data_IF_592215964584
#
_entry.id   IF_592215964584
#
_cell.length_a   1.000
_cell.length_b   1.000
_cell.length_c   1.000
_cell.angle_alpha   90.00
_cell.angle_beta   90.00
_cell.angle_gamma   90.00
#
_symmetry.space_group_name_H-M   'P 1'
#
loop_
_entity.id
_entity.type
_entity.pdbx_description
1 polymer ?
#
# COMPACT_ATOMS: atom_id res chain seq x y z
N UNK A 1 -23.91 20.35 1.42
CA UNK A 1 -23.14 19.83 1.13
C UNK A 1 -22.08 19.56 2.30
N UNK A 2 -22.76 18.76 3.56
CA UNK A 2 -22.19 18.30 4.93
C UNK A 2 -21.71 16.54 4.20
N UNK A 3 -22.39 16.44 3.65
CA UNK A 3 -21.74 14.53 3.18
C UNK A 3 -20.31 14.85 2.85
N UNK A 4 -20.25 16.12 1.77
CA UNK A 4 -19.12 15.78 1.19
C UNK A 4 -18.00 16.08 2.36
N UNK A 5 -18.08 17.31 3.90
CA UNK A 5 -17.32 16.76 4.48
C UNK A 5 -17.26 16.12 5.19
N UNK A 6 -18.14 14.99 5.32
CA UNK A 6 -18.09 14.21 6.27
C UNK A 6 -17.12 12.88 5.49
N UNK A 7 -18.07 12.46 4.05
CA UNK A 7 -16.85 11.52 3.89
C UNK A 7 -15.32 11.83 2.95
N UNK A 8 -14.83 13.43 3.13
CA UNK A 8 -14.16 14.00 2.81
C UNK A 8 -13.07 13.89 4.24
N UNK A 9 -13.74 13.94 5.33
CA UNK A 9 -13.43 13.70 6.55
C UNK A 9 -12.62 12.51 7.06
N UNK A 10 -13.62 11.53 7.17
CA UNK A 10 -13.75 10.04 7.04
C UNK A 10 -12.34 9.15 5.84
N UNK A 11 -12.73 9.54 4.70
CA UNK A 11 -12.10 8.97 3.35
C UNK A 11 -10.70 9.63 3.38
N UNK A 12 -10.49 10.75 4.35
CA UNK A 12 -9.06 11.45 3.94
C UNK A 12 -8.62 11.23 5.63
N UNK A 13 -9.28 11.12 6.70
CA UNK A 13 -9.00 10.58 7.40
C UNK A 13 -8.27 8.88 7.74
N UNK A 14 -8.56 7.99 6.72
CA UNK A 14 -8.27 6.82 6.59
C UNK A 14 -6.95 6.71 5.46
N UNK A 15 -7.10 8.16 4.36
CA UNK A 15 -5.67 7.78 3.62
C UNK A 15 -5.20 8.85 3.97
N UNK A 16 -5.22 9.43 5.20
CA UNK A 16 -3.85 10.22 5.97
C UNK A 16 -3.26 9.31 6.64
N UNK A 17 -3.72 7.97 7.05
CA UNK A 17 -3.21 7.22 7.61
C UNK A 17 -2.35 6.36 6.61
N UNK A 18 -2.47 6.12 5.26
CA UNK A 18 -1.80 5.62 4.13
C UNK A 18 -0.51 6.69 3.97
N UNK A 19 -0.03 7.80 4.72
CA UNK A 19 0.94 8.80 4.52
C UNK A 19 1.81 8.37 5.38
N UNK A 20 1.58 7.34 6.31
CA UNK A 20 3.35 6.96 6.94
C UNK A 20 4.05 5.36 6.10
N UNK A 21 3.02 5.43 4.86
CA UNK A 21 3.41 4.46 4.02
C UNK A 21 3.84 5.34 2.75
N UNK A 22 3.59 6.23 2.65
CA UNK A 22 4.40 7.25 1.54
C UNK A 22 5.78 7.68 2.27
N UNK A 23 6.25 7.90 2.75
CA UNK A 23 7.33 7.81 3.38
C UNK A 23 8.39 6.93 3.46
N UNK A 24 7.59 5.91 3.03
CA UNK A 24 8.82 4.86 2.74
C UNK A 24 8.64 4.67 1.24
N UNK A 25 7.82 4.91 1.12
CA UNK A 25 7.88 4.91 -0.69
C UNK A 25 8.26 5.97 -1.29
N UNK A 26 7.79 7.20 -0.95
CA UNK A 26 8.42 8.40 -1.75
C UNK A 26 9.70 8.27 -1.89
N UNK A 27 10.26 8.09 -0.93
CA UNK A 27 11.58 8.56 -0.78
C UNK A 27 12.58 7.58 -1.20
N UNK A 28 11.95 6.33 -1.29
CA UNK A 28 12.90 5.16 -1.83
C UNK A 28 12.87 5.90 -3.38
N UNK A 29 12.02 6.27 -4.14
CA UNK A 29 11.75 6.31 -5.24
C UNK A 29 12.29 7.74 -5.36
N UNK A 30 12.35 8.27 -5.14
CA UNK A 30 13.10 9.61 -5.03
C UNK A 30 14.24 9.97 -4.90
N UNK A 31 14.85 8.79 -4.75
CA UNK A 31 16.37 8.76 -5.16
C UNK A 31 16.88 8.48 -6.33
N UNK A 32 15.93 7.71 -6.82
CA UNK A 32 16.89 7.58 -8.38
C UNK A 32 16.13 8.09 -9.17
N UNK A 33 14.76 8.83 -9.42
CA UNK A 33 14.83 8.87 -10.42
C UNK A 33 15.08 10.51 -11.48
N UNK A 34 16.17 11.27 -10.83
CA UNK A 34 16.69 12.28 -11.42
C UNK A 34 15.53 12.52 -13.06
N UNK A 35 16.53 11.99 -14.16
CA UNK A 35 15.52 12.73 -15.85
C UNK A 35 14.65 11.96 -16.14
N UNK A 36 15.07 10.72 -14.96
CA UNK A 36 13.49 10.01 -15.60
C UNK A 36 12.53 10.23 -14.55
N UNK A 37 12.32 11.19 -13.69
CA UNK A 37 11.28 11.41 -12.85
C UNK A 37 9.71 11.28 -13.13
N UNK A 38 9.63 11.54 -14.92
CA UNK A 38 8.31 11.58 -14.70
C UNK A 38 7.47 10.58 -15.12
N UNK A 39 8.43 9.52 -16.49
CA UNK A 39 8.05 8.22 -16.40
C UNK A 39 8.27 7.63 -15.13
N UNK A 40 8.54 7.42 -13.93
CA UNK A 40 8.83 6.67 -12.91
C UNK A 40 7.59 7.23 -11.93
N UNK A 41 6.93 8.34 -12.13
CA UNK A 41 6.32 8.64 -11.45
C UNK A 41 4.69 8.54 -11.99
N UNK A 42 4.61 8.58 -13.22
CA UNK A 42 3.33 7.86 -13.74
C UNK A 42 2.86 6.20 -13.61
N UNK A 43 3.82 5.65 -13.86
CA UNK A 43 4.37 4.45 -13.54
C UNK A 43 3.80 4.12 -11.56
N UNK A 44 4.28 4.70 -10.73
CA UNK A 44 4.04 4.76 -9.36
C UNK A 44 2.48 5.05 -9.27
N UNK A 45 2.13 6.08 -9.38
CA UNK A 45 0.76 6.61 -9.45
C UNK A 45 -0.54 5.68 -9.91
N UNK A 46 0.07 5.17 -11.19
CA UNK A 46 -1.12 3.82 -11.62
C UNK A 46 -1.10 3.04 -10.45
N UNK A 47 -0.71 2.52 -9.78
CA UNK A 47 -0.46 1.33 -8.63
C UNK A 47 -1.15 1.60 -7.73
N UNK A 48 -0.23 3.11 -6.76
CA UNK A 48 0.17 3.86 -5.84
C UNK A 48 -1.59 4.50 -5.39
N UNK A 49 -2.31 5.06 -6.85
CA UNK A 49 -3.46 5.94 -6.54
C UNK A 49 -4.42 5.15 -7.38
N UNK A 50 -3.92 4.51 -8.76
CA UNK A 50 -5.24 4.53 -9.63
C UNK A 50 -5.70 2.82 -9.53
N UNK A 51 -4.64 2.21 -9.18
CA UNK A 51 -5.25 0.72 -8.35
C UNK A 51 -5.93 0.67 -7.27
N UNK A 52 -6.29 1.82 -6.51
CA UNK A 52 -6.75 1.63 -4.91
C UNK A 52 -8.03 2.36 -4.98
N UNK A 53 -7.97 2.99 -6.11
CA UNK A 53 -9.72 3.34 -6.67
C UNK A 53 -10.28 2.60 -7.06
N UNK A 54 -9.60 1.70 -8.07
CA UNK A 54 -10.08 0.59 -9.02
C UNK A 54 -10.57 -0.54 -8.05
N UNK A 55 -10.20 -0.54 -6.88
CA UNK A 55 -10.21 -1.55 -5.75
C UNK A 55 -11.40 -1.38 -4.54
N UNK A 56 -11.83 0.23 -4.63
CA UNK A 56 -12.92 -0.04 -3.97
C UNK A 56 -14.07 0.04 -5.43
N UNK A 57 -13.76 0.82 -6.15
CA UNK A 57 -14.72 0.96 -7.32
C UNK A 57 -15.40 -0.72 -7.99
N UNK A 58 -14.17 -1.64 -7.35
CA UNK A 58 -14.59 -3.00 -7.62
C UNK A 58 -15.53 -3.51 -7.09
N UNK A 59 -15.64 -3.54 -5.37
CA UNK A 59 -16.10 -3.85 -4.52
C UNK A 59 -17.62 -2.94 -5.19
N UNK A 60 -17.55 -1.97 -5.09
CA UNK A 60 -18.58 -1.12 -5.16
C UNK A 60 -19.45 -1.59 -6.09
N UNK A 61 -18.99 -2.40 -7.22
CA UNK A 61 -19.86 -2.67 -8.72
C UNK A 61 -20.26 -4.05 -8.62
N UNK A 62 -19.37 -4.84 -7.63
CA UNK A 62 -19.90 -6.49 -7.25
C UNK A 62 -20.60 -6.83 -6.78
N UNK A 63 -21.35 -5.52 -5.13
CA UNK A 63 -22.20 -5.32 -4.56
C UNK A 63 -22.01 -7.18 -3.80
N UNK A 64 -20.78 -7.06 -3.55
CA UNK A 64 -20.39 -7.92 -2.36
C UNK A 64 -19.91 -7.39 -1.00
N UNK A 65 -20.35 -8.40 0.06
CA UNK A 65 -20.33 -7.93 1.38
C UNK A 65 -18.29 -7.56 1.80
N UNK A 66 -17.47 -8.06 1.15
CA UNK A 66 -16.40 -7.63 0.71
C UNK A 66 -15.30 -8.60 -0.21
N UNK A 67 -13.90 -8.62 0.45
CA UNK A 67 -12.53 -9.66 -0.06
C UNK A 67 -13.44 -10.83 -0.20
N UNK A 68 -13.53 -11.44 0.84
CA UNK A 68 -14.02 -12.86 0.88
C UNK A 68 -14.87 -13.05 -0.28
N UNK A 69 -15.97 -12.57 -0.58
CA UNK A 69 -17.26 -12.88 -1.07
C UNK A 69 -16.37 -13.07 -2.64
N UNK A 70 -16.34 -11.71 -2.64
CA UNK A 70 -15.15 -11.07 -4.56
C UNK A 70 -14.81 -12.07 -4.94
N UNK A 71 -13.59 -12.44 -4.07
CA UNK A 71 -12.77 -13.52 -4.42
C UNK A 71 -13.29 -15.05 -4.72
N UNK A 72 -14.01 -15.49 -3.61
CA UNK A 72 -14.76 -16.78 -3.40
C UNK A 72 -15.24 -17.35 -4.79
N UNK A 73 -16.10 -15.94 -5.91
CA UNK A 73 -16.20 -16.31 -7.19
C UNK A 73 -15.54 -17.33 -8.41
N UNK A 74 -14.20 -17.35 -7.93
CA UNK A 74 -13.41 -17.50 -8.93
C UNK A 74 -13.54 -19.64 -8.05
N UNK A 75 -13.06 -19.50 -6.73
CA UNK A 75 -13.75 -21.25 -5.69
C UNK A 75 -13.03 -20.37 -4.29
N UNK A 76 -14.27 -21.18 -4.06
CA UNK A 76 -14.61 -21.19 -2.06
C UNK A 76 -12.68 -21.25 -1.57
N UNK A 77 -12.16 -21.89 -1.91
CA UNK A 77 -10.72 -22.22 -1.47
C UNK A 77 -9.82 -21.33 -2.08
N UNK A 78 -9.96 -20.67 -3.00
CA UNK A 78 -9.18 -19.36 -3.20
C UNK A 78 -9.39 -18.02 -2.92
N UNK A 79 -10.80 -18.15 -2.68
CA UNK A 79 -11.14 -16.75 -1.71
C UNK A 79 -11.08 -16.56 0.03
N UNK A 80 -10.63 -18.01 0.59
CA UNK A 80 -9.89 -18.17 1.67
C UNK A 80 -8.38 -17.90 1.53
N UNK A 81 -7.67 -18.73 0.45
CA UNK A 81 -6.34 -18.83 0.06
C UNK A 81 -6.04 -16.83 0.13
N UNK A 82 -6.86 -16.10 -0.50
CA UNK A 82 -6.07 -14.55 -0.92
C UNK A 82 -6.91 -13.37 -0.19
N UNK A 83 -7.45 -14.11 0.63
CA UNK A 83 -8.47 -12.97 1.95
C UNK A 83 -7.25 -12.99 2.78
N UNK A 84 -6.78 -14.25 3.29
CA UNK A 84 -5.88 -14.50 4.40
C UNK A 84 -4.68 -14.20 4.01
N UNK A 85 -4.02 -14.12 2.96
CA UNK A 85 -2.71 -13.76 2.34
C UNK A 85 -2.61 -12.45 2.60
N UNK A 86 -3.54 -11.73 2.16
CA UNK A 86 -3.86 -10.26 1.69
C UNK A 86 -3.81 -9.60 3.16
N UNK A 87 -4.56 -10.02 3.87
CA UNK A 87 -4.79 -9.28 5.11
C UNK A 87 -3.39 -9.83 5.80
N UNK A 88 -2.97 -10.88 5.74
CA UNK A 88 -1.70 -10.99 6.50
C UNK A 88 -0.81 -10.19 5.71
N UNK A 89 -0.87 -9.59 4.64
CA UNK A 89 0.35 -9.20 4.17
C UNK A 89 0.10 -7.67 4.57
N UNK A 90 -0.92 -7.29 4.69
CA UNK A 90 -1.27 -5.48 5.21
C UNK A 90 -1.45 -5.90 6.83
N UNK A 91 -1.49 -6.60 7.65
CA UNK A 91 -1.81 -6.67 8.68
C UNK A 91 -0.26 -7.08 9.53
N UNK A 92 -0.14 -8.37 10.12
CA UNK A 92 1.14 -8.63 11.11
C UNK A 92 2.55 -8.77 10.55
N UNK A 93 2.27 -8.91 8.96
CA UNK A 93 3.33 -9.47 8.81
C UNK A 93 4.31 -7.74 7.89
N UNK A 94 3.69 -6.91 7.33
CA UNK A 94 4.18 -6.26 6.74
C UNK A 94 3.91 -4.51 6.94
N UNK A 95 2.74 -4.21 6.81
CA UNK A 95 1.77 -2.91 7.49
C UNK A 95 2.27 -2.77 8.56
N UNK A 96 1.69 -3.53 9.16
CA UNK A 96 1.94 -3.07 11.07
C UNK A 96 2.99 -2.77 11.26
N UNK A 97 4.31 -3.96 11.09
CA UNK A 97 5.20 -3.52 11.53
C UNK A 97 6.15 -2.56 11.14
N UNK A 98 5.73 -2.28 9.71
CA UNK A 98 6.37 -0.70 8.86
C UNK A 98 6.15 0.25 9.70
N UNK A 99 4.33 0.45 10.13
CA UNK A 99 4.36 1.31 10.90
C UNK A 99 5.02 2.10 11.93
N UNK A 100 5.24 1.21 12.71
CA UNK A 100 6.32 1.51 14.21
C UNK A 100 7.78 1.37 13.15
N UNK A 101 7.70 0.72 12.57
CA UNK A 101 9.68 0.72 11.95
C UNK A 101 9.54 1.80 11.28
N UNK A 102 8.96 2.87 10.83
CA UNK A 102 8.48 3.89 9.97
C UNK A 102 8.86 4.91 10.88
N UNK A 103 7.84 4.81 11.82
CA UNK A 103 8.05 6.26 13.05
C UNK A 103 8.90 6.09 13.80
N UNK A 104 9.88 4.98 13.64
CA UNK A 104 11.06 5.10 14.21
C UNK A 104 12.28 5.58 13.88
N UNK A 105 12.57 5.27 12.31
CA UNK A 105 12.95 5.75 11.46
C UNK A 105 13.25 7.32 11.19
N UNK A 106 11.67 7.59 10.80
CA UNK A 106 11.61 8.55 11.01
C UNK A 106 11.75 9.97 11.68
N UNK A 107 11.41 9.77 12.96
CA UNK A 107 10.59 10.35 13.78
C UNK A 107 11.99 10.32 15.07
N UNK A 108 12.46 9.16 15.58
CA UNK A 108 13.49 8.85 16.69
C UNK A 108 14.38 8.68 16.35
N UNK A 109 14.83 8.02 16.25
CA UNK A 109 16.39 7.17 15.46
C UNK A 109 17.29 8.59 14.86
N UNK A 110 17.03 9.87 14.00
CA UNK A 110 17.72 10.62 14.07
C UNK A 110 18.34 11.85 15.27
N UNK A 111 17.63 11.68 16.39
CA UNK A 111 17.60 12.15 17.28
C UNK A 111 18.47 11.33 18.48
N UNK A 112 18.88 10.04 18.23
CA UNK A 112 19.54 9.52 19.10
C UNK A 112 20.97 9.58 18.91
N UNK A 113 21.66 9.57 20.20
CA UNK A 113 23.15 10.02 20.32
C UNK A 113 23.50 8.02 20.91
N UNK A 114 22.99 7.15 20.59
CA UNK A 114 23.48 6.16 21.54
C UNK A 114 22.76 4.27 20.92
N UNK A 115 22.57 3.32 21.60
CA UNK A 115 22.54 2.55 21.22
C UNK A 115 20.77 1.86 20.46
N UNK A 116 20.88 2.34 19.05
CA UNK A 116 19.67 2.50 18.24
C UNK A 116 19.09 0.94 18.49
N UNK A 117 19.77 -0.21 18.84
CA UNK A 117 18.59 -1.17 18.88
C UNK A 117 18.17 -1.29 20.35
N UNK A 118 18.60 -0.89 21.06
CA UNK A 118 17.96 -0.69 22.63
C UNK A 118 16.50 -0.06 22.52
N UNK A 119 16.81 1.47 21.94
CA UNK A 119 15.70 2.54 21.80
C UNK A 119 14.91 1.92 20.98
N UNK A 120 15.07 1.55 20.06
CA UNK A 120 14.14 0.92 18.89
C UNK A 120 13.04 -0.26 19.86
N UNK A 121 13.64 -1.07 20.20
CA UNK A 121 13.08 -1.81 21.07
C UNK A 121 12.03 -1.54 22.29
N UNK A 122 12.63 -0.64 22.88
CA UNK A 122 11.88 0.39 23.93
C UNK A 122 10.84 1.36 22.89
N UNK A 123 10.77 1.94 21.89
CA UNK A 123 9.62 2.51 21.08
C UNK A 123 8.88 1.76 20.98
N UNK A 124 8.97 0.31 20.07
CA UNK A 124 8.22 -0.35 19.28
C UNK A 124 7.77 -1.41 20.34
N UNK A 125 8.20 -1.62 21.70
CA UNK A 125 7.10 -2.23 22.73
C UNK A 125 6.32 -0.78 23.08
N UNK A 126 6.57 -0.11 23.70
CA UNK A 126 5.30 1.41 23.85
C UNK A 126 4.16 1.66 23.00
N UNK A 127 5.10 1.75 21.52
CA UNK A 127 4.10 1.79 20.06
C UNK A 127 2.93 0.73 20.22
N UNK A 128 3.34 -0.44 20.49
CA UNK A 128 2.49 -2.10 20.23
C UNK A 128 1.36 -2.14 21.35
N UNK A 129 1.60 -1.41 22.68
CA UNK A 129 1.34 -1.67 23.77
C UNK A 129 0.02 -0.47 23.99
N UNK A 130 0.17 0.96 23.34
CA UNK A 130 -0.66 1.96 23.17
C UNK A 130 -1.49 1.11 21.96
N UNK A 131 -1.22 0.92 20.76
CA UNK A 131 -1.66 -0.09 19.51
C UNK A 131 -2.75 -0.75 20.26
N UNK A 132 -2.75 -2.24 20.80
CA UNK A 132 -3.01 -3.54 21.32
C UNK A 132 -4.54 -2.57 22.26
N UNK A 133 -3.83 -1.39 23.42
CA UNK A 133 -4.61 -0.62 24.36
C UNK A 133 -5.76 -0.19 23.51
N UNK A 134 -5.88 0.39 22.57
CA UNK A 134 -7.11 1.08 21.49
C UNK A 134 -7.57 0.28 20.86
N UNK A 135 -6.95 -1.03 20.15
CA UNK A 135 -7.49 -1.98 19.07
C UNK A 135 -8.79 -3.14 20.35
N UNK A 136 -8.24 -2.85 21.43
CA UNK A 136 -9.05 -3.40 22.34
C UNK A 136 -10.19 -2.60 23.03
N UNK A 137 -10.27 -1.65 22.89
CA UNK A 137 -11.28 -0.31 23.43
C UNK A 137 -11.23 0.43 22.59
N UNK A 138 -11.92 0.38 21.04
CA UNK A 138 -12.67 1.59 20.26
C UNK A 138 -13.49 2.36 20.89
N UNK A 139 -12.96 3.41 21.00
CA UNK A 139 -12.80 5.08 21.90
C UNK A 139 -13.04 5.86 20.42
N UNK A 140 -13.74 6.95 20.93
CA UNK A 140 -14.18 7.73 20.04
C UNK A 140 -12.39 8.98 20.21
N UNK A 141 -11.93 8.51 20.84
CA UNK A 141 -10.55 9.18 20.90
C UNK A 141 -9.26 9.33 20.19
N UNK A 142 -9.48 8.11 19.50
CA UNK A 142 -9.00 7.96 18.62
C UNK A 142 -8.99 8.81 17.18
N UNK A 143 -10.57 9.03 16.91
CA UNK A 143 -11.16 10.06 15.55
C UNK A 143 -11.06 11.49 16.45
N UNK A 144 -11.00 11.82 17.45
CA UNK A 144 -10.78 13.34 17.63
C UNK A 144 -9.22 13.32 17.84
N UNK A 145 -8.31 12.11 18.15
CA UNK A 145 -6.45 12.20 18.01
C UNK A 145 -6.51 12.81 16.28
N UNK A 146 -7.16 11.80 15.25
CA UNK A 146 -6.73 11.71 14.27
C UNK A 146 -7.50 13.34 13.79
N UNK A 147 -8.56 13.92 14.19
CA UNK A 147 -9.01 15.24 13.41
C UNK A 147 -8.07 16.21 13.58
N UNK A 148 -7.46 16.24 14.66
CA UNK A 148 -6.20 17.44 14.84
C UNK A 148 -4.83 17.52 14.15
N UNK A 149 -4.61 15.99 14.54
CA UNK A 149 -3.01 15.32 14.52
C UNK A 149 -2.94 15.18 12.16
N UNK A 150 -4.03 15.05 11.76
CA UNK A 150 -4.02 14.80 10.54
C UNK A 150 -4.09 16.13 9.90
N UNK A 151 -4.11 17.35 9.91
CA UNK A 151 -3.72 18.58 9.42
C UNK A 151 -2.46 19.03 9.66
N UNK A 152 -2.40 18.97 11.11
CA UNK A 152 -1.00 19.11 11.40
C UNK A 152 0.11 18.79 10.80
N UNK A 153 0.21 17.65 10.45
CA UNK A 153 0.89 16.61 9.71
C UNK A 153 1.04 17.41 8.28
N UNK A 154 -0.22 17.21 7.80
CA UNK A 154 -0.04 17.76 6.28
C UNK A 154 0.79 19.64 6.10
N UNK A 155 -0.04 20.12 7.28
CA UNK A 155 1.01 21.51 7.53
C UNK A 155 2.10 21.51 7.41
N UNK A 156 2.53 20.51 8.48
CA UNK A 156 4.41 19.97 8.31
C UNK A 156 5.13 19.85 7.35
N UNK A 157 4.22 19.17 6.39
CA UNK A 157 5.04 18.62 5.23
C UNK A 157 4.55 20.17 3.96
N UNK A 158 3.58 20.47 4.27
CA UNK A 158 3.45 21.42 3.50
C UNK A 158 4.82 22.26 3.32
N UNK A 159 5.21 22.39 4.94
CA UNK A 159 6.01 23.79 4.99
C UNK A 159 7.17 23.22 4.25
N UNK A 160 7.78 21.64 5.29
CA UNK A 160 8.54 21.09 4.37
C UNK A 160 8.68 20.89 2.68
N UNK A 161 7.53 20.75 2.08
CA UNK A 161 7.60 21.10 0.48
C UNK A 161 7.95 22.44 0.36
N UNK A 162 7.39 23.36 0.77
CA UNK A 162 7.41 24.66 0.16
C UNK A 162 9.04 25.18 0.87
N UNK A 163 9.22 25.03 1.84
CA UNK A 163 10.93 25.09 2.01
C UNK A 163 11.78 24.92 0.99
N UNK A 164 11.89 23.57 0.85
CA UNK A 164 12.44 22.69 -0.55
C UNK A 164 12.19 23.19 -1.55
N UNK A 165 11.48 23.51 -1.94
CA UNK A 165 10.90 24.35 -3.82
C UNK A 165 11.29 25.68 -3.74
N UNK A 166 11.51 26.66 -2.42
CA UNK A 166 11.91 27.55 -2.57
C UNK A 166 13.48 27.91 -2.84
N UNK A 167 14.54 26.92 -2.00
CA UNK A 167 15.80 26.61 -1.77
C UNK A 167 16.30 25.16 -1.87
N UNK A 168 16.20 24.98 -3.60
CA UNK A 168 16.37 23.54 -4.21
C UNK A 168 18.06 23.23 -3.97
N UNK A 169 18.40 22.57 -3.17
CA UNK A 169 20.06 21.89 -3.25
C UNK A 169 20.74 21.58 -4.52
N UNK A 170 19.28 21.05 -5.73
CA UNK A 170 19.82 21.23 -6.98
C UNK A 170 18.93 21.03 -7.89
N UNK A 171 18.90 21.16 -9.12
CA UNK A 171 17.90 21.06 -10.40
C UNK A 171 17.64 19.10 -10.50
N UNK A 172 16.11 19.13 -10.33
CA UNK A 172 15.46 17.64 -10.65
C UNK A 172 16.57 16.98 -11.92
N UNK A 173 16.70 17.49 -12.72
CA UNK A 173 17.48 17.43 -14.18
C UNK A 173 19.08 17.10 -13.93
N UNK A 174 19.15 17.21 -12.91
CA UNK A 174 20.76 17.44 -12.87
C UNK A 174 21.17 15.90 -12.16
N UNK A 175 20.28 15.66 -11.68
CA UNK A 175 20.49 14.39 -10.89
C UNK A 175 20.40 12.91 -12.08
N UNK A 176 21.54 12.11 -11.54
CA UNK A 176 21.48 11.12 -13.07
C UNK A 176 20.31 9.98 -12.38
N UNK A 177 19.67 9.41 -13.76
CA UNK A 177 18.75 8.36 -13.15
C UNK A 177 19.70 7.01 -13.17
N UNK A 178 19.79 6.23 -12.09
CA UNK A 178 20.41 5.39 -11.23
C UNK A 178 19.94 3.58 -11.39
N UNK A 179 20.51 2.76 -11.09
CA UNK A 179 20.03 1.10 -10.82
C UNK A 179 18.71 1.39 -12.04
N UNK A 180 17.76 0.71 -11.41
CA UNK A 180 16.84 -0.09 -12.43
C UNK A 180 15.76 1.38 -13.05
N UNK A 181 15.97 2.84 -12.56
CA UNK A 181 15.68 3.67 -13.13
C UNK A 181 16.13 4.22 -14.34
N UNK A 182 17.36 4.00 -14.31
CA UNK A 182 18.19 4.36 -16.03
C UNK A 182 17.47 3.07 -17.25
N UNK A 183 17.60 2.08 -16.61
CA UNK A 183 16.39 1.12 -17.67
C UNK A 183 15.34 0.88 -17.89
N UNK A 184 14.34 1.44 -17.53
CA UNK A 184 13.16 1.25 -17.38
C UNK A 184 12.17 1.98 -16.25
N UNK A 185 12.24 3.46 -16.41
CA UNK A 185 11.87 4.32 -15.23
C UNK A 185 10.35 3.98 -15.10
N UNK A 186 9.16 3.54 -15.91
CA UNK A 186 8.16 3.26 -16.36
C UNK A 186 7.72 2.18 -15.09
N UNK A 187 8.19 0.92 -16.13
CA UNK A 187 8.08 -0.18 -15.15
C UNK A 187 8.48 -0.23 -13.42
N UNK A 188 9.70 0.43 -13.26
CA UNK A 188 10.10 0.54 -12.13
C UNK A 188 9.43 1.34 -11.04
N UNK A 189 8.72 2.47 -11.50
CA UNK A 189 7.87 3.03 -11.13
C UNK A 189 6.74 2.28 -10.63
N UNK A 190 5.93 1.70 -11.75
CA UNK A 190 4.72 0.74 -11.43
C UNK A 190 5.25 -0.55 -10.60
N UNK A 191 6.15 -1.29 -10.11
CA UNK A 191 6.21 -1.69 -9.37
C UNK A 191 6.58 -1.42 -8.18
N UNK A 192 7.25 0.04 -8.09
CA UNK A 192 7.65 0.20 -6.60
C UNK A 192 6.14 0.69 -5.84
N UNK A 193 5.21 1.28 -6.56
CA UNK A 193 3.70 1.40 -6.10
C UNK A 193 3.36 0.35 -5.69
N UNK A 194 3.87 -1.18 -5.54
CA UNK A 194 3.61 -2.20 -5.16
C UNK A 194 3.72 -2.01 -3.59
N UNK A 195 4.97 -1.53 -3.18
CA UNK A 195 5.74 -1.17 -2.16
C UNK A 195 4.49 0.24 -1.07
N UNK A 196 3.58 0.89 -1.84
CA UNK A 196 2.69 1.34 -0.67
C UNK A 196 1.54 0.50 0.11
N UNK A 197 1.34 -0.65 -0.61
CA UNK A 197 0.51 -1.61 -0.17
C UNK A 197 -1.42 -1.05 -0.52
N UNK A 198 -1.09 0.13 -1.16
CA UNK A 198 -2.27 0.27 -1.21
C UNK A 198 -3.56 -0.02 -1.87
N UNK A 199 -3.11 -0.97 -3.06
CA UNK A 199 -4.66 -1.62 -4.00
C UNK A 199 -4.36 -2.96 -2.92
N UNK A 200 -3.77 -3.65 -2.32
CA UNK A 200 -4.43 -4.28 -1.08
C UNK A 200 -5.16 -4.14 -0.31
N UNK A 201 -5.12 -2.83 0.12
CA UNK A 201 -5.34 -2.04 1.40
C UNK A 201 -6.99 -1.88 0.89
N UNK A 202 -7.03 -1.16 -0.37
CA UNK A 202 -7.94 -0.77 -1.03
C UNK A 202 -9.37 -2.03 -0.71
N UNK A 203 -8.67 -3.36 -1.12
CA UNK A 203 -9.65 -4.22 -1.02
C UNK A 203 -10.32 -4.71 0.32
N UNK A 204 -8.89 -4.31 1.26
CA UNK A 204 -9.72 -4.94 2.81
C UNK A 204 -10.47 -4.26 3.07
N UNK A 205 -10.25 -2.64 3.07
CA UNK A 205 -10.85 -1.86 3.33
C UNK A 205 -11.91 -0.76 2.59
N UNK A 206 -11.79 -1.42 1.52
CA UNK A 206 -13.33 -0.76 0.91
C UNK A 206 -14.56 -0.88 1.49
N UNK A 207 -14.93 -1.98 1.64
CA UNK A 207 -15.98 -2.18 2.30
C UNK A 207 -16.43 -1.20 3.25
N UNK A 208 -15.20 -0.42 4.37
CA UNK A 208 -15.99 0.45 5.34
C UNK A 208 -15.84 1.80 4.48
N UNK A 209 -15.86 2.34 3.58
CA UNK A 209 -16.10 3.07 2.81
C UNK A 209 -17.66 2.83 1.93
N UNK A 210 -17.64 2.08 1.50
CA UNK A 210 -18.83 1.83 1.18
C UNK A 210 -20.16 1.63 2.16
N UNK A 211 -20.06 1.03 3.63
CA UNK A 211 -20.89 1.02 4.63
C UNK A 211 -20.87 2.66 4.92
N UNK A 212 -19.83 3.82 5.45
CA UNK A 212 -20.16 5.00 5.28
C UNK A 212 -20.82 5.69 4.81
N UNK A 213 -21.16 5.40 3.23
CA UNK A 213 -21.76 5.63 2.06
C UNK A 213 -23.29 5.37 2.27
N UNK A 214 -23.74 4.16 2.94
CA UNK A 214 -24.95 3.42 3.07
C UNK A 214 -25.56 4.08 4.24
N UNK A 215 -24.66 4.14 5.92
CA UNK A 215 -25.02 4.88 6.82
C UNK A 215 -25.43 6.13 6.71
N UNK A 216 -25.12 7.28 5.42
CA UNK A 216 -25.36 8.49 5.06
C UNK A 216 -26.87 8.38 4.26
N UNK A 217 -27.49 7.32 4.71
CA UNK A 217 -28.83 7.17 4.07
C UNK A 217 -29.28 6.41 2.47
N UNK A 218 -27.38 6.65 1.85
CA UNK A 218 -27.93 6.05 0.90
C UNK A 218 -27.68 4.80 -0.06
N UNK A 219 -29.22 4.12 -0.05
CA UNK A 219 -28.96 2.99 -0.48
C UNK A 219 -29.45 2.38 -1.88
N UNK A 220 -29.36 3.08 -2.59
CA UNK A 220 -29.55 3.04 -3.76
C UNK A 220 -27.93 2.95 -4.83
N UNK A 221 -27.75 1.30 -5.32
CA UNK A 221 -26.89 0.67 -5.35
C UNK A 221 -25.64 1.88 -6.74
N UNK A 222 -26.62 2.64 -7.87
CA UNK A 222 -26.26 3.58 -8.51
C UNK A 222 -25.69 4.37 -7.83
N UNK A 223 -26.27 5.19 -6.62
CA UNK A 223 -25.81 6.39 -6.24
C UNK A 223 -24.36 6.37 -4.77
N UNK A 224 -24.29 4.68 -4.48
CA UNK A 224 -23.54 4.28 -3.91
C UNK A 224 -22.13 4.57 -4.58
N UNK A 225 -22.69 3.46 -5.53
CA UNK A 225 -21.00 3.54 -6.75
C UNK A 225 -20.83 5.24 -6.84
N UNK A 226 -21.88 5.75 -7.38
CA UNK A 226 -21.25 7.10 -8.60
C UNK A 226 -20.71 7.84 -7.16
N UNK A 227 -20.99 7.77 -5.56
CA UNK A 227 -20.53 8.36 -4.35
C UNK A 227 -18.89 7.95 -4.00
N UNK A 228 -18.94 6.69 -4.37
CA UNK A 228 -17.88 6.07 -4.03
C UNK A 228 -17.04 6.17 -4.85
N UNK A 229 -17.19 6.68 -6.50
CA UNK A 229 -16.30 6.97 -7.49
C UNK A 229 -16.07 8.72 -7.18
N UNK A 230 -17.28 9.30 -6.88
CA UNK A 230 -16.54 10.71 -6.95
C UNK A 230 -15.56 11.00 -5.64
N UNK A 231 -16.14 10.31 -4.27
CA UNK A 231 -15.25 10.52 -3.49
C UNK A 231 -13.88 9.84 -3.42
N UNK A 232 -13.70 8.99 -4.37
CA UNK A 232 -12.53 8.27 -4.63
C UNK A 232 -11.36 9.33 -5.70
N UNK A 233 -12.35 9.47 -6.86
CA UNK A 233 -11.73 10.50 -7.27
C UNK A 233 -10.94 12.08 -6.63
N UNK A 234 -11.72 12.53 -5.95
CA UNK A 234 -10.94 13.48 -5.42
C UNK A 234 -10.13 13.21 -4.77
N UNK A 235 -10.01 12.18 -4.11
CA UNK A 235 -8.88 11.05 -3.02
C UNK A 235 -7.74 11.10 -3.79
N UNK A 236 -7.88 10.35 -5.05
CA UNK A 236 -6.72 10.29 -6.36
C UNK A 236 -5.98 11.51 -6.08
N UNK A 237 -6.53 12.60 -7.06
CA UNK A 237 -6.19 13.41 -7.06
C UNK A 237 -5.26 14.56 -6.15
N UNK A 238 -6.00 14.08 -5.00
CA UNK A 238 -5.01 14.80 -3.79
C UNK A 238 -3.73 14.11 -3.47
N UNK A 239 -3.82 12.52 -3.66
CA UNK A 239 -2.84 11.91 -3.28
C UNK A 239 -1.65 12.12 -4.73
N UNK A 240 -2.36 12.10 -5.69
CA UNK A 240 -1.45 12.69 -6.55
C UNK A 240 -0.67 13.75 -6.51
N UNK A 241 -0.94 14.71 -6.26
CA UNK A 241 -0.38 15.90 -5.31
C UNK A 241 0.69 15.59 -5.07
N UNK A 242 0.25 15.21 -3.54
CA UNK A 242 1.12 14.81 -2.33
C UNK A 242 2.41 14.11 -3.26
N UNK A 243 1.84 13.06 -4.00
CA UNK A 243 3.14 12.02 -4.39
C UNK A 243 4.05 12.79 -5.13
N UNK A 244 3.63 13.57 -6.20
CA UNK A 244 4.67 14.46 -6.86
C UNK A 244 5.36 15.23 -6.54
N UNK A 245 4.86 15.72 -5.69
CA UNK A 245 5.44 16.92 -4.30
C UNK A 245 6.51 16.21 -3.96
N UNK A 246 6.29 15.20 -3.29
CA UNK A 246 7.66 14.92 -2.55
C UNK A 246 8.79 13.68 -3.20
N UNK A 247 8.03 13.71 -4.17
CA UNK A 247 9.35 12.87 -5.41
C UNK A 247 9.90 14.19 -5.96
N UNK A 248 9.61 15.46 -6.34
CA UNK A 248 10.00 16.54 -6.67
C UNK A 248 11.49 16.57 -5.60
N UNK A 249 10.88 16.78 -4.02
CA UNK A 249 11.86 16.97 -3.38
C UNK A 249 12.77 16.56 -2.95
N UNK A 250 12.66 14.81 -3.08
CA UNK A 250 13.52 14.01 -3.13
C UNK A 250 14.61 13.56 -4.20
N UNK A 251 14.30 14.21 -5.22
CA UNK A 251 15.27 14.37 -6.44
C UNK A 251 15.67 15.68 -6.11
N UNK A 252 15.08 16.91 -5.75
CA UNK A 252 15.77 17.72 -5.41
C UNK A 252 17.01 17.95 -4.65
N UNK A 253 16.94 17.31 -3.43
CA UNK A 253 17.42 16.91 -2.02
C UNK A 253 18.53 15.44 -2.02
N UNK A 254 18.78 15.42 -3.33
CA UNK A 254 19.20 14.11 -3.46
C UNK A 254 21.05 14.57 -2.75
N UNK A 255 21.29 15.77 -3.29
CA UNK A 255 22.92 16.14 -2.71
C UNK A 255 22.94 15.51 -1.03
N UNK A 256 22.08 16.00 -0.32
CA UNK A 256 21.69 16.10 1.09
C UNK A 256 22.21 14.26 1.52
N UNK A 257 22.07 13.25 0.86
CA UNK A 257 21.91 11.86 0.85
C UNK A 257 22.75 10.82 0.06
N UNK A 258 23.26 11.45 -0.80
CA UNK A 258 24.18 10.89 -1.67
C UNK A 258 24.91 9.74 -1.58
N UNK A 259 25.84 10.29 -0.66
CA UNK A 259 26.96 9.59 0.07
C UNK A 259 26.28 8.33 1.09
N UNK A 260 25.54 8.71 1.22
CA UNK A 260 24.37 7.47 2.01
C UNK A 260 23.88 6.50 1.68
N UNK A 261 23.55 6.45 0.16
CA UNK A 261 22.85 5.27 -0.57
C UNK A 261 23.28 4.40 -1.03
N UNK A 262 24.65 4.24 -0.22
CA UNK A 262 25.89 3.33 -0.56
C UNK A 262 25.45 2.07 0.62
N UNK A 263 24.85 2.71 1.92
CA UNK A 263 24.68 1.89 3.51
C UNK A 263 23.60 0.95 3.22
N UNK A 264 23.44 -0.33 3.31
CA UNK A 264 22.42 -0.88 2.92
C UNK A 264 20.98 -1.07 3.64
N UNK A 265 21.08 -0.27 4.83
CA UNK A 265 20.07 0.27 6.10
C UNK A 265 19.49 1.49 5.25
N UNK A 266 20.14 2.35 4.62
CA UNK A 266 19.60 3.36 4.00
C UNK A 266 18.13 3.25 3.07
N UNK A 267 17.40 3.83 3.70
CA UNK A 267 15.88 4.04 3.11
C UNK A 267 15.06 4.85 2.76
N UNK A 268 13.87 5.33 2.51
CA UNK A 268 12.84 6.21 2.12
C UNK A 268 13.15 7.16 3.26
N UNK A 269 12.92 5.75 4.62
CA UNK A 269 12.40 7.09 5.68
C UNK A 269 13.19 7.87 6.19
N UNK A 270 15.03 7.11 6.35
CA UNK A 270 16.18 7.94 6.38
C UNK A 270 16.30 8.92 5.65
N UNK A 271 15.98 9.02 4.82
CA UNK A 271 16.05 10.09 3.37
C UNK A 271 15.25 11.44 3.19
N UNK A 272 14.20 10.77 3.95
CA UNK A 272 12.79 12.11 4.62
C UNK A 272 13.51 12.44 5.88
N UNK A 273 14.11 11.58 6.73
CA UNK A 273 14.40 12.68 7.80
C UNK A 273 15.99 13.37 7.54
N UNK A 274 16.83 13.14 6.94
CA UNK A 274 17.67 13.75 6.49
C UNK A 274 17.16 15.26 5.81
N UNK A 275 16.49 14.75 4.83
CA UNK A 275 15.92 16.23 4.36
C UNK A 275 15.02 17.26 5.37
N UNK A 276 14.38 16.16 6.50
CA UNK A 276 13.47 17.02 7.25
C UNK A 276 14.25 18.27 8.40
N UNK A 277 15.23 17.28 8.61
CA UNK A 277 16.71 18.15 9.13
C UNK A 277 17.24 19.09 8.63
N UNK A 278 17.23 19.19 7.83
CA UNK A 278 17.68 20.04 7.01
C UNK A 278 16.76 21.47 6.39
N UNK A 279 16.05 21.11 6.07
CA UNK A 279 14.91 22.22 5.85
C UNK A 279 14.16 22.57 7.24
N UNK A 280 13.87 21.84 8.75
CA UNK A 280 13.02 22.45 9.38
C UNK A 280 13.80 22.32 10.58
N UNK A 281 14.91 22.07 10.86
CA UNK A 281 15.72 21.72 12.06
C UNK A 281 15.37 21.08 12.92
N UNK A 282 15.81 21.33 13.94
CA UNK A 282 15.67 20.26 15.18
C UNK A 282 14.04 20.49 15.79
N UNK A 283 13.57 21.55 16.33
CA UNK A 283 12.66 21.56 16.59
C UNK A 283 11.27 21.52 15.35
N UNK A 284 11.57 21.17 14.24
CA UNK A 284 10.76 20.81 13.32
C UNK A 284 10.66 19.30 13.03
N UNK A 285 11.66 18.98 13.08
CA UNK A 285 11.93 17.83 13.52
C UNK A 285 11.39 16.82 14.31
N UNK A 286 11.10 17.27 15.76
CA UNK A 286 9.78 16.73 17.01
C UNK A 286 9.08 16.74 16.59
N UNK A 287 8.37 17.93 15.72
CA UNK A 287 6.74 17.82 15.50
C UNK A 287 6.85 16.94 14.45
N UNK A 288 7.08 16.78 13.52
CA UNK A 288 7.37 16.21 12.50
C UNK A 288 7.58 14.38 12.92
N UNK A 289 8.46 14.09 14.37
CA UNK A 289 8.62 13.04 15.00
C UNK A 289 7.00 12.97 15.41
N UNK A 290 6.71 13.39 16.36
CA UNK A 290 5.42 13.30 17.15
C UNK A 290 4.47 12.99 16.32
N UNK A 291 4.00 13.87 14.79
CA UNK A 291 2.60 13.83 13.89
C UNK A 291 2.70 12.22 13.30
N UNK A 292 4.16 12.10 12.75
CA UNK A 292 4.29 10.74 12.00
C UNK A 292 4.33 9.45 12.92
N UNK A 293 4.71 9.44 14.01
CA UNK A 293 4.12 8.50 14.76
C UNK A 293 2.78 8.51 15.31
N UNK A 294 2.02 9.16 15.42
CA UNK A 294 0.48 9.29 15.79
C UNK A 294 -0.14 8.88 14.46
N UNK A 295 0.11 9.46 13.42
CA UNK A 295 -0.21 9.05 11.99
C UNK A 295 -0.10 7.31 12.03
N UNK A 296 1.01 7.25 11.83
CA UNK A 296 1.74 4.73 12.14
C UNK A 296 0.30 4.57 12.68
N UNK A 297 0.96 5.31 14.69
CA UNK A 297 -0.22 4.29 15.93
C UNK A 297 -1.85 4.30 15.18
N UNK A 298 -2.24 5.41 14.52
CA UNK A 298 -3.52 5.49 14.19
C UNK A 298 -3.53 4.22 13.12
N UNK A 299 -2.97 4.17 12.07
CA UNK A 299 -3.26 2.89 10.92
C UNK A 299 -2.98 1.97 11.38
N UNK A 300 -1.64 1.59 12.65
CA UNK A 300 -1.54 0.16 13.02
C UNK A 300 -2.97 0.04 13.58
N UNK A 301 -3.54 1.04 14.60
CA UNK A 301 -4.84 0.51 15.37
C UNK A 301 -5.83 0.23 14.16
N UNK A 302 -5.97 0.42 13.06
CA UNK A 302 -6.94 0.36 11.96
C UNK A 302 -6.95 -0.84 11.67
N UNK A 303 -5.75 -1.13 11.39
CA UNK A 303 -4.91 -2.85 10.77
C UNK A 303 -5.08 -3.81 11.35
N UNK A 304 -4.95 -3.62 12.72
CA UNK A 304 -5.03 -4.56 14.11
C UNK A 304 -6.49 -5.28 14.21
N UNK A 305 -7.19 -3.89 14.27
CA UNK A 305 -8.81 -3.90 13.95
C UNK A 305 -9.53 -4.80 13.15
N UNK A 306 -9.02 -4.54 11.67
CA UNK A 306 -10.04 -5.02 10.33
C UNK A 306 -9.69 -6.37 10.67
N UNK A 307 -7.96 -6.50 10.87
CA UNK A 307 -7.28 -7.94 10.91
C UNK A 307 -8.03 -9.09 11.54
N UNK A 308 -8.33 -8.29 13.05
CA UNK A 308 -8.97 -9.30 13.74
C UNK A 308 -10.19 -9.49 13.54
N UNK A 309 -11.11 -8.65 13.32
CA UNK A 309 -12.40 -8.88 12.73
C UNK A 309 -12.67 -9.66 11.68
N UNK A 310 -11.55 -9.75 10.59
CA UNK A 310 -11.74 -10.25 9.43
C UNK A 310 -11.59 -11.89 9.94
N UNK A 311 -10.51 -11.99 10.66
CA UNK A 311 -10.06 -13.48 10.98
C UNK A 311 -11.03 -14.09 11.65
N UNK A 312 -11.84 -13.04 12.92
CA UNK A 312 -12.76 -13.66 13.64
C UNK A 312 -13.92 -13.95 12.95
N UNK A 313 -14.74 -13.57 11.69
CA UNK A 313 -15.76 -13.83 11.00
C UNK A 313 -15.08 -15.16 9.83
N UNK A 314 -13.81 -15.05 9.62
CA UNK A 314 -13.52 -16.26 8.43
C UNK A 314 -13.45 -17.99 9.67
N UNK A 315 -12.89 -17.65 10.50
CA UNK A 315 -12.66 -18.81 11.64
C UNK A 315 -13.30 -18.51 13.39
N UNK A 316 -14.71 -19.11 12.95
CA UNK A 316 -15.41 -18.67 14.30
C UNK A 316 -15.08 -19.29 15.45
N UNK A 317 -14.71 -20.42 15.53
CA UNK A 317 -14.64 -21.59 15.85
C UNK A 317 -12.76 -21.50 16.92
N UNK A 318 -11.76 -20.77 15.55
CA UNK A 318 -10.45 -20.23 16.18
C UNK A 318 -10.48 -19.48 17.59
N UNK A 319 -9.81 -18.11 17.57
CA UNK A 319 -9.79 -17.12 18.61
C UNK A 319 -11.17 -16.35 18.19
N UNK A 320 -11.36 -15.59 19.25
CA UNK A 320 -11.80 -14.48 19.20
C UNK A 320 -11.23 -13.30 19.37
N UNK A 321 -12.09 -12.14 18.91
CA UNK A 321 -11.46 -11.07 18.34
C UNK A 321 -10.22 -10.83 19.11
N UNK A 322 -10.14 -10.66 20.85
CA UNK A 322 -9.43 -9.84 21.69
C UNK A 322 -8.21 -10.89 21.12
N UNK A 323 -7.83 -12.08 21.17
CA UNK A 323 -7.04 -13.01 21.12
C UNK A 323 -6.38 -12.47 19.80
N UNK A 324 -7.08 -12.62 18.66
CA UNK A 324 -6.72 -12.33 17.39
C UNK A 324 -5.82 -11.04 17.37
N UNK A 325 -6.10 -10.02 18.16
CA UNK A 325 -5.36 -8.71 18.16
C UNK A 325 -4.20 -8.78 18.50
N UNK A 326 -4.44 -9.47 20.08
CA UNK A 326 -2.82 -9.67 20.92
C UNK A 326 -2.19 -10.62 20.10
N UNK A 327 -2.78 -11.43 19.15
CA UNK A 327 -1.93 -12.56 18.36
C UNK A 327 -0.88 -11.33 17.16
N UNK A 328 -1.44 -10.83 16.34
CA UNK A 328 -1.22 -9.79 15.52
C UNK A 328 -0.36 -8.91 16.10
N UNK A 329 -0.58 -8.01 16.88
CA UNK A 329 0.25 -7.52 17.80
C UNK A 329 1.49 -7.68 18.11
N UNK A 330 1.48 -9.05 18.61
CA UNK A 330 2.67 -9.39 19.37
C UNK A 330 3.82 -9.74 18.22
N UNK A 331 3.29 -10.19 17.39
CA UNK A 331 3.85 -10.66 16.12
C UNK A 331 4.40 -9.37 14.91
N UNK A 332 3.83 -8.74 15.60
CA UNK A 332 3.73 -7.29 14.43
C UNK A 332 5.02 -6.46 15.66
N UNK A 333 5.06 -6.70 16.54
CA UNK A 333 6.33 -6.23 17.29
C UNK A 333 7.72 -7.23 17.62
N UNK A 334 7.89 -8.51 16.68
CA UNK A 334 8.75 -9.06 17.16
C UNK A 334 9.12 -8.72 15.46
N UNK A 335 8.53 -8.66 14.53
CA UNK A 335 8.71 -8.26 13.00
C UNK A 335 9.40 -6.52 13.27
N UNK A 336 8.68 -5.52 13.84
CA UNK A 336 9.39 -4.36 13.73
C UNK A 336 10.64 -4.36 14.20
N UNK A 337 11.28 -4.80 14.70
CA UNK A 337 12.70 -5.16 15.66
C UNK A 337 13.69 -5.57 14.41
N UNK A 338 13.40 -6.03 13.41
CA UNK A 338 13.80 -6.43 12.12
C UNK A 338 14.56 -5.24 11.37
N UNK A 339 13.72 -4.25 11.41
CA UNK A 339 14.95 -2.74 11.07
C UNK A 339 13.42 -2.45 9.18
N UNK A 340 12.94 -1.16 9.19
CA UNK A 340 12.41 -1.08 8.25
C UNK A 340 13.14 -1.70 6.85
N UNK A 341 14.08 -1.39 6.51
CA UNK A 341 14.80 -2.13 5.14
C UNK A 341 14.36 -3.12 5.00
N UNK A 342 14.86 -4.23 6.24
CA UNK A 342 14.27 -5.75 6.13
C UNK A 342 12.98 -5.92 5.84
N UNK A 343 12.14 -4.98 6.60
CA UNK A 343 10.65 -5.84 6.24
C UNK A 343 10.19 -4.84 4.66
N UNK A 344 10.82 -4.47 4.19
CA UNK A 344 10.74 -3.58 2.83
C UNK A 344 11.28 -4.90 1.82
N UNK A 345 12.05 -5.01 2.23
CA UNK A 345 12.78 -6.70 1.29
C UNK A 345 12.48 -7.99 1.19
N UNK A 346 11.67 -8.16 2.50
CA UNK A 346 11.03 -9.27 2.85
C UNK A 346 9.49 -9.44 2.34
N UNK A 347 9.07 -8.08 2.19
CA UNK A 347 7.39 -7.93 1.58
C UNK A 347 7.72 -8.08 0.34
N UNK A 348 8.54 -7.76 -0.70
CA UNK A 348 9.05 -7.21 -1.81
C UNK A 348 8.35 -9.05 -2.97
N UNK A 349 8.85 -9.95 -2.46
CA UNK A 349 8.26 -11.58 -3.32
C UNK A 349 6.88 -11.80 -2.97
N UNK A 350 6.23 -11.13 -1.66
CA UNK A 350 4.83 -11.59 -1.48
C UNK A 350 3.90 -10.54 -2.06
N UNK A 351 4.53 -9.17 -2.07
CA UNK A 351 4.05 -8.50 -3.58
C UNK A 351 3.92 -8.89 -4.70
N UNK A 352 4.89 -9.07 -5.00
CA UNK A 352 5.01 -9.46 -6.39
C UNK A 352 4.13 -10.65 -6.75
N UNK A 353 3.77 -11.80 -6.44
CA UNK A 353 3.05 -12.36 -6.05
C UNK A 353 1.45 -11.83 -5.80
N UNK A 354 0.85 -11.27 -4.71
CA UNK A 354 -0.10 -10.78 -5.17
C UNK A 354 -0.72 -9.55 -5.79
N UNK A 355 -0.40 -8.55 -6.05
CA UNK A 355 -0.66 -7.25 -6.63
C UNK A 355 -0.84 -7.92 -7.65
N UNK A 356 -0.63 -8.66 -8.65
CA UNK A 356 -1.00 -9.20 -9.99
C UNK A 356 -2.18 -9.74 -10.28
N UNK A 357 -2.62 -10.71 -8.93
CA UNK A 357 -3.85 -11.71 -8.49
C UNK A 357 -4.84 -10.18 -8.64
N UNK A 358 -4.44 -9.21 -7.32
CA UNK A 358 -5.13 -8.35 -7.22
C UNK A 358 -5.55 -7.48 -8.28
N UNK A 359 -4.67 -7.29 -8.66
CA UNK A 359 -4.67 -6.05 -10.31
C UNK A 359 -6.05 -7.31 -11.21
N UNK A 360 -5.69 -8.26 -11.31
CA UNK A 360 -6.48 -9.51 -12.72
C UNK A 360 -7.92 -9.37 -11.71
N UNK A 361 -8.14 -9.14 -10.69
CA UNK A 361 -9.59 -9.57 -9.58
C UNK A 361 -9.87 -8.23 -9.66
N UNK A 362 -9.56 -7.50 -9.72
CA UNK A 362 -10.01 -5.93 -9.64
C UNK A 362 -10.75 -5.50 -11.24
N UNK A 363 -9.75 -6.06 -12.32
CA UNK A 363 -10.55 -5.53 -13.79
C UNK A 363 -11.41 -6.68 -13.75
N UNK A 364 -11.46 -7.62 -13.69
CA UNK A 364 -12.57 -8.74 -13.66
C UNK A 364 -13.84 -8.31 -13.25
N UNK A 365 -13.41 -7.72 -12.14
CA UNK A 365 -14.54 -7.65 -11.70
C UNK A 365 -15.33 -6.68 -11.78
N UNK A 366 -14.82 -5.03 -12.29
CA UNK A 366 -15.03 -4.20 -12.67
C UNK A 366 -16.16 -4.16 -14.45
N UNK A 367 -15.10 -4.81 -15.12
CA UNK A 367 -15.79 -5.61 -16.65
C UNK A 367 -16.63 -6.59 -16.23
N UNK A 368 -17.03 -7.32 -15.23
CA UNK A 368 -17.57 -8.52 -14.64
C UNK A 368 -19.04 -8.56 -15.23
N UNK A 369 -19.73 -7.12 -15.94
CA UNK A 369 -21.13 -7.43 -16.60
C UNK A 369 -20.87 -7.76 -18.11
N UNK A 370 -19.66 -7.69 -18.84
CA UNK A 370 -19.57 -7.66 -20.35
C UNK A 370 -19.46 -9.05 -20.31
N UNK A 371 -19.35 -10.19 -19.84
CA UNK A 371 -19.09 -11.13 -19.75
C UNK A 371 -20.05 -11.84 -18.60
N UNK A 372 -20.72 -11.35 -17.79
CA UNK A 372 -22.41 -11.88 -16.93
C UNK A 372 -21.47 -12.85 -16.12
N UNK A 373 -20.58 -11.78 -15.43
CA UNK A 373 -19.68 -12.77 -14.23
C UNK A 373 -19.25 -13.88 -14.44
N UNK A 374 -19.04 -14.57 -15.31
CA UNK A 374 -19.01 -16.24 -15.83
C UNK A 374 -17.99 -16.45 -15.25
N UNK A 375 -18.20 -17.77 -14.25
CA UNK A 375 -17.20 -18.06 -13.32
C UNK A 375 -15.76 -18.64 -14.18
N UNK A 376 -16.36 -19.17 -15.31
CA UNK A 376 -15.27 -19.79 -16.58
C UNK A 376 -13.89 -18.48 -16.28
N UNK A 377 -14.37 -17.13 -16.75
CA UNK A 377 -13.50 -15.95 -17.20
C UNK A 377 -12.94 -15.85 -15.94
N UNK A 378 -13.08 -16.00 -14.71
CA UNK A 378 -12.57 -15.57 -13.50
C UNK A 378 -11.43 -16.76 -13.29
N UNK A 379 -11.98 -18.13 -13.30
CA UNK A 379 -10.84 -19.00 -13.12
C UNK A 379 -9.32 -19.02 -13.93
N UNK A 380 -10.30 -18.67 -15.58
CA UNK A 380 -8.85 -19.12 -16.55
C UNK A 380 -7.90 -17.68 -16.20
N UNK A 381 -8.47 -16.42 -16.42
CA UNK A 381 -7.65 -15.35 -16.00
C UNK A 381 -6.95 -14.96 -14.63
N UNK A 382 -7.21 -15.53 -13.62
CA UNK A 382 -6.59 -15.38 -12.15
C UNK A 382 -6.03 -16.37 -12.91
N UNK A 383 -6.17 -18.12 -12.70
CA UNK A 383 -5.22 -19.17 -12.94
C UNK A 383 -3.88 -18.81 -13.85
N UNK A 384 -3.78 -18.20 -15.21
CA UNK A 384 -2.98 -18.08 -16.23
C UNK A 384 -2.20 -16.93 -14.95
N UNK A 385 -2.51 -16.04 -14.73
CA UNK A 385 -1.95 -15.11 -13.64
C UNK A 385 -1.04 -15.31 -12.39
N UNK A 386 -2.16 -16.48 -11.77
CA UNK A 386 -1.09 -17.22 -10.82
C UNK A 386 0.28 -17.84 -11.40
N UNK A 387 0.46 -18.58 -12.13
CA UNK A 387 1.32 -19.44 -12.59
C UNK A 387 2.52 -18.47 -13.35
N UNK A 388 2.31 -16.69 -13.42
CA UNK A 388 3.27 -16.12 -13.60
C UNK A 388 3.88 -15.53 -12.53
N UNK A 389 2.55 -14.94 -11.40
CA UNK A 389 2.99 -14.49 -9.94
C UNK A 389 4.05 -15.80 -9.23
N UNK A 390 3.63 -16.73 -9.39
CA UNK A 390 4.40 -17.65 -8.50
C UNK A 390 6.31 -17.23 -9.58
N UNK A 391 6.28 -17.34 -10.70
CA UNK A 391 7.48 -17.27 -11.12
C UNK A 391 8.10 -15.94 -11.14
N UNK A 392 7.46 -14.80 -10.78
CA UNK A 392 7.89 -13.61 -10.19
C UNK A 392 8.29 -13.50 -8.71
N UNK A 393 7.94 -14.50 -7.95
CA UNK A 393 8.09 -14.57 -6.85
C UNK A 393 9.31 -14.68 -6.55
N UNK A 394 9.67 -16.32 -7.01
CA UNK A 394 10.68 -16.81 -7.40
C UNK A 394 11.77 -16.09 -7.73
N UNK A 395 11.70 -15.22 -8.51
CA UNK A 395 12.63 -14.35 -9.22
C UNK A 395 12.93 -13.21 -8.35
N UNK A 396 12.02 -12.98 -7.44
CA UNK A 396 12.61 -11.67 -6.87
C UNK A 396 12.92 -12.11 -4.95
N UNK A 397 12.97 -13.36 -4.78
CA UNK A 397 13.07 -13.88 -3.63
C UNK A 397 14.86 -14.61 -3.84
N UNK A 398 15.05 -15.13 -5.14
CA UNK A 398 16.40 -15.09 -5.50
C UNK A 398 16.07 -16.87 -5.46
N UNK A 399 15.07 -17.53 -5.68
CA UNK A 399 15.07 -18.73 -5.49
C UNK A 399 14.85 -19.15 -6.65
N UNK A 400 15.14 -20.77 -6.86
CA UNK A 400 14.86 -21.77 -8.23
C UNK A 400 15.32 -20.52 -9.43
N UNK A 401 16.78 -20.32 -9.39
CA UNK A 401 17.32 -19.93 -10.64
C UNK A 401 17.56 -20.15 -12.08
N UNK A 402 17.51 -21.51 -12.33
CA UNK A 402 17.46 -22.00 -13.23
C UNK A 402 16.05 -22.04 -14.05
N UNK A 403 14.83 -21.89 -13.44
CA UNK A 403 13.25 -21.54 -13.73
C UNK A 403 13.28 -20.06 -13.80
N UNK A 404 13.91 -19.32 -13.34
CA UNK A 404 14.12 -18.18 -13.53
C UNK A 404 14.87 -17.50 -15.14
N UNK A 405 15.69 -18.06 -15.35
CA UNK A 405 16.44 -18.70 -16.47
C UNK A 405 15.76 -18.79 -17.90
N UNK A 406 15.10 -20.05 -17.64
CA UNK A 406 13.93 -20.96 -18.39
C UNK A 406 13.06 -19.80 -18.65
N UNK A 407 12.35 -19.13 -17.85
CA UNK A 407 11.15 -17.97 -17.74
C UNK A 407 11.37 -16.73 -18.58
N UNK A 408 12.56 -16.39 -17.99
CA UNK A 408 13.27 -15.31 -19.19
C UNK A 408 13.30 -15.27 -20.12
N UNK A 409 13.51 -16.66 -20.79
CA UNK A 409 13.59 -17.05 -22.17
C UNK A 409 12.34 -16.91 -23.11
N UNK A 410 11.19 -17.07 -22.25
CA UNK A 410 10.22 -17.05 -23.38
C UNK A 410 8.72 -16.27 -22.58
N UNK A 411 8.83 -15.51 -21.81
CA UNK A 411 7.65 -14.86 -20.99
C UNK A 411 7.92 -13.44 -21.51
N UNK A 412 6.98 -12.96 -22.29
CA UNK A 412 7.62 -11.41 -22.32
C UNK A 412 7.18 -10.48 -20.85
N UNK A 413 8.13 -9.57 -20.75
CA UNK A 413 8.07 -8.24 -19.80
C UNK A 413 8.38 -8.97 -18.27
N UNK A 414 9.03 -10.00 -18.22
CA UNK A 414 9.05 -10.93 -16.92
C UNK A 414 10.66 -10.49 -16.80
N UNK A 415 11.67 -10.05 -17.08
CA UNK A 415 12.68 -9.26 -16.29
C UNK A 415 11.99 -7.37 -15.98
N UNK A 416 11.57 -7.47 -16.51
CA UNK A 416 10.88 -6.05 -15.97
C UNK A 416 9.54 -6.59 -14.72
N UNK A 417 9.98 -7.69 -14.16
CA UNK A 417 8.70 -7.53 -13.17
C UNK A 417 7.42 -7.54 -13.73
N UNK A 418 7.24 -7.56 -14.86
CA UNK A 418 5.78 -7.37 -15.41
C UNK A 418 5.58 -8.90 -16.50
N UNK A 419 5.59 -9.89 -16.06
CA UNK A 419 5.58 -11.11 -16.82
C UNK A 419 4.33 -11.67 -16.16
N UNK A 420 3.76 -11.27 -15.24
CA UNK A 420 2.16 -11.64 -15.12
C UNK A 420 0.90 -11.00 -16.30
N UNK A 421 1.57 -10.00 -16.91
CA UNK A 421 0.65 -9.29 -18.17
C UNK A 421 -0.28 -10.22 -19.13
N UNK A 422 0.64 -10.45 -19.83
CA UNK A 422 0.52 -11.42 -21.31
C UNK A 422 -0.01 -12.54 -20.39
N UNK A 423 0.20 -13.57 -19.82
CA UNK A 423 -0.84 -14.55 -19.26
C UNK A 423 -2.10 -13.96 -18.53
N UNK A 424 -1.94 -13.23 -17.85
CA UNK A 424 -3.47 -12.76 -17.51
C UNK A 424 -4.66 -12.26 -18.76
N UNK A 425 -3.84 -11.55 -19.61
CA UNK A 425 -4.74 -11.29 -20.84
C UNK A 425 -5.18 -12.85 -21.94
N UNK A 426 -3.90 -13.71 -22.00
CA UNK A 426 -4.37 -14.68 -22.36
C UNK A 426 -5.29 -15.43 -21.77
N UNK A 427 -5.54 -15.45 -20.30
CA UNK A 427 -6.59 -16.34 -19.70
C UNK A 427 -7.36 -15.91 -19.66
N UNK A 428 -7.68 -14.51 -19.65
CA UNK A 428 -8.85 -13.96 -19.93
C UNK A 428 -9.52 -14.11 -21.19
N UNK A 429 -9.02 -14.03 -22.50
CA UNK A 429 -9.34 -14.35 -23.42
C UNK A 429 -9.65 -15.75 -23.82
N UNK A 430 -8.79 -16.57 -23.31
CA UNK A 430 -9.29 -18.23 -23.03
C UNK A 430 -10.63 -18.04 -22.31
N UNK A 431 -10.74 -17.70 -21.02
CA UNK A 431 -11.85 -17.70 -20.26
C UNK A 431 -13.28 -17.50 -20.92
N UNK A 432 -13.02 -16.11 -21.77
CA UNK A 432 -14.32 -15.25 -22.41
C UNK A 432 -14.56 -16.51 -23.80
N UNK A 433 -13.43 -17.22 -24.76
CA UNK A 433 -13.57 -18.52 -25.69
C UNK A 433 -14.30 -19.34 -24.63
N UNK A 434 -14.07 -20.00 -23.79
CA UNK A 434 -14.51 -21.23 -23.36
C UNK A 434 -15.82 -20.86 -22.71
N UNK A 435 -16.29 -19.62 -22.18
CA UNK A 435 -17.77 -19.42 -22.09
C UNK A 435 -18.98 -19.51 -22.77
N UNK A 436 -18.31 -19.03 -24.24
CA UNK A 436 -18.93 -18.97 -24.80
C UNK A 436 -19.38 -20.49 -25.66
N UNK A 437 -18.71 -21.25 -25.78
CA UNK A 437 -18.89 -22.67 -26.07
C UNK A 437 -19.64 -23.16 -24.58
N UNK A 438 -19.59 -23.10 -23.41
CA UNK A 438 -20.18 -23.59 -22.47
C UNK A 438 -21.85 -22.88 -22.83
N UNK A 439 -21.86 -21.79 -23.33
CA UNK A 439 -23.47 -21.29 -23.11
C UNK A 439 -23.95 -21.32 -24.43
N UNK A 440 -23.21 -22.27 -25.25
CA UNK A 440 -24.12 -22.62 -27.01
C UNK A 440 -24.43 -24.08 -26.41
N UNK A 441 -23.71 -24.82 -25.66
CA UNK A 441 -23.73 -26.34 -25.01
C UNK A 441 -24.44 -26.06 -23.95
N UNK A 442 -25.73 -25.14 -23.47
CA UNK A 442 -26.64 -25.24 -22.55
C UNK A 442 -27.72 -24.67 -22.69
#
# INVERSE_FOLDING_TARGET
MPWLRRCFSECFSERATSFSRLXXXXXXXXXXXGASLIPALIGMLITAVGMPLLGIVALGVSKSSGLMEMSSRIAKGYGYFFTCALYLTIGPFFAIPRCAATSFTMGIEPLIDGNVTVVQAIFTTLFFAAVLFFALRPSNIMNSVGKYLNPIFLVCLGVLVIAALISPEQTVSSVPASGDYAENAFATGFLQGYDTLDALASLAFGIIVINVITGMGIEEPGAIAKNTIKSGVFSMILMTVIYALIAVVGAQSYGLYADQLADPSFNGGTAFAVIARHYLGSTGMIVLALTVTFCCMKTAIGLVTSCADTFSEIFPHSLSYRNWAIAFTAFSLLVSNIGLSKIISFSAPVLYFLYPLAIVLILLTIFGKYFGHSRIVYVCGIGFTMIAAVLDLLRVSGLAQGVVEWASGWLPLYTMGLGWLVPGIIGTAVGLIAMKFTKKNA
#
